data_IF_002652883750
#
_entry.id   IF_002652883750
#
_cell.length_a   1.000
_cell.length_b   1.000
_cell.length_c   1.000
_cell.angle_alpha   90.00
_cell.angle_beta   90.00
_cell.angle_gamma   90.00
#
_symmetry.space_group_name_H-M   'P 1'
#
loop_
_entity.id
_entity.type
_entity.pdbx_description
1 polymer ?
#
# COMPACT_ATOMS: atom_id res chain seq x y z
N UNK A 1 -48.71 -6.76 5.43
CA UNK A 1 -48.24 -5.67 5.15
C UNK A 1 -46.58 -6.06 6.13
N UNK A 2 -45.80 -6.78 4.93
CA UNK A 2 -44.15 -6.70 4.93
C UNK A 2 -43.14 -5.32 5.22
N UNK A 3 -42.61 -5.34 5.85
CA UNK A 3 -41.65 -4.50 6.29
C UNK A 3 -40.16 -4.53 5.15
N UNK A 4 -40.32 -4.51 4.11
CA UNK A 4 -39.06 -4.38 3.57
C UNK A 4 -37.97 -3.63 4.41
N UNK A 5 -37.17 -4.37 4.81
CA UNK A 5 -35.90 -3.31 5.58
C UNK A 5 -34.94 -3.54 4.23
N UNK A 6 -34.98 -1.92 4.13
CA UNK A 6 -33.24 -1.75 2.83
C UNK A 6 -32.13 -1.87 3.72
N UNK A 7 -32.00 -2.86 3.65
CA UNK A 7 -30.32 -2.98 3.77
C UNK A 7 -29.60 -2.43 2.63
N UNK A 8 -29.59 -1.48 2.15
CA UNK A 8 -28.58 -0.13 1.75
C UNK A 8 -27.30 -0.70 2.58
N UNK A 9 -26.59 -1.72 2.45
CA UNK A 9 -25.23 -1.86 1.86
C UNK A 9 -24.43 -0.29 1.38
N UNK A 10 -23.98 0.29 2.73
CA UNK A 10 -23.11 1.77 2.68
C UNK A 10 -21.96 1.01 1.65
N UNK A 11 -22.14 1.29 0.31
CA UNK A 11 -20.65 0.63 -0.67
C UNK A 11 -19.75 1.63 0.18
N UNK A 12 -19.32 1.19 1.25
CA UNK A 12 -17.77 2.05 1.60
C UNK A 12 -16.99 1.55 0.42
N UNK A 13 -16.52 2.97 0.53
CA UNK A 13 -15.43 3.43 -0.91
C UNK A 13 -14.11 2.69 -0.50
N UNK A 14 -13.74 1.45 -1.73
CA UNK A 14 -12.82 0.70 -1.86
C UNK A 14 -11.22 1.54 -1.17
N UNK A 15 -10.54 0.66 -0.16
CA UNK A 15 -9.23 1.19 -0.03
C UNK A 15 -8.12 0.91 -0.67
N UNK A 16 -8.59 0.03 -1.44
CA UNK A 16 -7.41 0.09 -2.75
C UNK A 16 -8.41 -0.33 -4.16
N UNK A 17 -8.09 0.42 -4.90
CA UNK A 17 -9.03 0.58 -6.28
C UNK A 17 -7.85 1.05 -7.46
N UNK A 18 -7.58 -0.10 -8.38
CA UNK A 18 -7.36 -0.29 -9.68
C UNK A 18 -8.04 -0.29 -10.81
N UNK A 19 -8.09 -0.05 -11.93
CA UNK A 19 -8.79 0.35 -12.93
C UNK A 19 -8.16 0.80 -14.26
N UNK A 20 -8.49 -0.22 -15.02
CA UNK A 20 -7.54 -0.63 -16.34
C UNK A 20 -5.80 -0.37 -16.07
N UNK A 21 -5.24 -0.85 -15.35
CA UNK A 21 -4.12 -0.14 -14.86
C UNK A 21 -3.02 -1.95 -15.65
N UNK A 22 -2.05 -0.06 -16.44
CA UNK A 22 -1.37 -1.21 -17.19
C UNK A 22 0.46 -1.17 -16.05
N UNK A 23 1.07 -1.85 -15.40
CA UNK A 23 2.27 -1.70 -15.16
C UNK A 23 3.95 -2.10 -16.04
N UNK A 24 4.45 -1.49 -16.08
CA UNK A 24 6.01 -1.82 -16.48
C UNK A 24 7.48 -1.88 -15.71
N UNK A 25 7.95 -2.97 -16.20
CA UNK A 25 9.48 -2.62 -15.58
C UNK A 25 10.19 -2.52 -16.47
N UNK A 26 11.15 -1.25 -16.44
CA UNK A 26 11.36 -0.27 -17.96
C UNK A 26 11.11 -0.69 -18.91
N UNK A 27 10.97 -1.33 -19.63
CA UNK A 27 10.21 -1.17 -21.25
C UNK A 27 9.38 -2.59 -21.22
N UNK A 28 9.31 -3.39 -20.39
CA UNK A 28 8.68 -4.73 -20.66
C UNK A 28 7.40 -4.54 -19.67
N UNK A 29 6.28 -4.47 -20.24
CA UNK A 29 4.94 -4.75 -19.57
C UNK A 29 4.75 -6.18 -19.09
N UNK A 30 4.57 -5.65 -17.80
CA UNK A 30 4.38 -6.82 -16.75
C UNK A 30 2.92 -7.29 -16.61
N UNK A 31 1.97 -5.84 -16.55
CA UNK A 31 0.36 -5.93 -16.46
C UNK A 31 0.20 -5.68 -17.30
N UNK A 32 -1.14 -5.87 -18.08
CA UNK A 32 -1.73 -5.25 -18.85
C UNK A 32 -3.31 -5.46 -18.20
N UNK A 33 -3.97 -3.92 -17.97
CA UNK A 33 -5.85 -3.84 -18.07
C UNK A 33 -6.02 -4.49 -16.39
N UNK A 34 -4.90 -4.05 -15.38
CA UNK A 34 -5.42 -4.73 -14.02
C UNK A 34 -6.70 -4.06 -13.45
N UNK A 35 -7.83 -4.49 -13.02
CA UNK A 35 -8.54 -4.21 -12.67
C UNK A 35 -8.59 -4.80 -11.01
N UNK A 36 -9.07 -4.32 -9.58
CA UNK A 36 -8.68 -5.05 -8.77
C UNK A 36 -9.48 -3.57 -7.52
N UNK A 37 -10.88 -4.39 -6.48
CA UNK A 37 -10.72 -3.41 -6.02
C UNK A 37 -10.68 -4.16 -4.18
N UNK A 38 -10.52 -3.45 -3.15
CA UNK A 38 -10.47 -3.96 -2.29
C UNK A 38 -10.86 -3.46 -0.85
N UNK A 39 -11.98 -3.77 -0.24
CA UNK A 39 -12.34 -2.83 0.85
C UNK A 39 -11.85 -3.54 1.83
N UNK A 40 -12.49 -2.66 2.89
CA UNK A 40 -11.60 -2.79 4.77
C UNK A 40 -12.30 -4.27 4.85
N UNK A 41 -11.43 -4.75 5.44
CA UNK A 41 -11.34 -5.91 5.55
C UNK A 41 -10.85 -6.94 5.06
N UNK A 42 -10.96 -6.77 3.69
CA UNK A 42 -10.74 -8.08 2.78
C UNK A 42 -9.49 -8.51 3.01
N UNK A 43 -9.03 -10.12 2.73
CA UNK A 43 -7.90 -10.20 2.62
C UNK A 43 -7.65 -11.45 1.47
N UNK A 44 -6.26 -10.98 0.61
CA UNK A 44 -6.16 -11.31 -0.83
C UNK A 44 -5.27 -11.95 -0.74
N UNK A 45 -5.08 -12.97 -1.26
CA UNK A 45 -3.72 -13.71 -2.08
C UNK A 45 -3.50 -13.28 -3.29
N UNK A 46 -2.06 -13.18 -3.35
CA UNK A 46 -1.68 -12.90 -4.83
C UNK A 46 -0.90 -13.71 -5.22
N UNK A 47 -1.66 -14.52 -5.80
CA UNK A 47 -0.75 -16.08 -6.58
C UNK A 47 -0.13 -15.74 -7.96
N UNK A 48 0.65 -16.72 -7.99
CA UNK A 48 1.62 -16.46 -9.32
C UNK A 48 2.52 -17.23 -9.59
N UNK A 49 3.27 -17.33 -10.36
CA UNK A 49 4.60 -18.07 -10.77
C UNK A 49 5.72 -17.00 -10.52
N UNK A 50 7.26 -17.63 -10.12
CA UNK A 50 7.64 -16.61 -9.94
C UNK A 50 8.30 -15.73 -11.10
N UNK A 51 8.63 -14.14 -10.86
CA UNK A 51 8.82 -13.46 -11.86
C UNK A 51 7.19 -13.08 -12.76
N UNK A 52 6.37 -13.21 -12.52
CA UNK A 52 5.07 -12.77 -12.50
C UNK A 52 4.87 -11.18 -12.59
N UNK A 53 5.66 -10.51 -12.03
CA UNK A 53 4.96 -9.03 -11.70
C UNK A 53 4.62 -8.94 -10.32
N UNK A 54 4.09 -9.96 -9.31
CA UNK A 54 3.78 -9.97 -7.88
C UNK A 54 4.40 -8.80 -7.06
N UNK A 55 5.27 -8.77 -7.21
CA UNK A 55 6.32 -7.80 -6.21
C UNK A 55 5.99 -6.21 -7.14
N UNK A 56 5.75 -6.27 -8.46
CA UNK A 56 5.67 -5.04 -9.29
C UNK A 56 4.45 -4.72 -8.95
N UNK A 57 3.44 -5.15 -8.52
CA UNK A 57 1.97 -5.25 -8.18
C UNK A 57 1.82 -4.06 -6.71
N UNK A 58 2.46 -4.69 -5.68
CA UNK A 58 2.77 -4.50 -4.66
C UNK A 58 3.22 -3.07 -4.29
N UNK A 59 4.26 -3.00 -5.24
CA UNK A 59 5.43 -1.54 -5.35
C UNK A 59 4.71 -0.97 -5.72
N UNK A 60 3.42 -0.86 -6.78
CA UNK A 60 2.88 0.47 -7.30
C UNK A 60 1.68 0.51 -6.17
N UNK A 61 1.53 0.17 -5.01
CA UNK A 61 0.67 0.57 -4.22
C UNK A 61 0.89 1.57 -3.19
N UNK A 62 2.31 1.34 -2.89
CA UNK A 62 2.85 2.35 -2.20
C UNK A 62 4.07 3.60 -2.91
N UNK A 63 3.34 3.74 -4.31
CA UNK A 63 4.05 4.87 -5.82
C UNK A 63 5.98 4.21 -5.23
N UNK A 64 5.95 2.99 -5.19
CA UNK A 64 7.46 2.77 -5.82
C UNK A 64 7.56 2.82 -7.44
N UNK A 65 6.38 2.12 -8.08
CA UNK A 65 6.53 1.45 -8.97
C UNK A 65 4.74 2.68 -9.70
N UNK A 66 5.31 3.45 -10.91
CA UNK A 66 4.21 4.08 -11.80
C UNK A 66 3.44 3.28 -12.88
N UNK A 67 1.73 3.38 -12.80
CA UNK A 67 1.16 3.00 -13.64
C UNK A 67 1.69 4.00 -14.93
N UNK A 68 1.68 2.86 -16.25
CA UNK A 68 1.66 3.79 -17.38
C UNK A 68 0.58 4.52 -17.85
N UNK A 69 -0.77 3.16 -17.70
CA UNK A 69 -2.05 3.81 -18.19
C UNK A 69 -3.02 3.50 -16.17
N UNK A 70 -4.47 3.65 -16.52
CA UNK A 70 -5.25 3.68 -15.62
C UNK A 70 -5.25 4.09 -14.41
N UNK A 71 -5.91 4.05 -13.35
CA UNK A 71 -6.01 4.81 -12.12
C UNK A 71 -5.67 3.84 -11.03
N UNK A 72 -5.34 4.44 -10.19
CA UNK A 72 -4.51 3.74 -8.81
C UNK A 72 -4.59 4.30 -7.59
N UNK A 73 -5.72 3.76 -6.87
CA UNK A 73 -6.00 4.66 -5.42
C UNK A 73 -6.19 3.86 -4.75
N UNK A 74 -5.10 3.90 -3.17
CA UNK A 74 -4.63 3.83 -1.96
C UNK A 74 -5.15 4.63 -0.76
N UNK A 75 -5.76 4.14 0.29
CA UNK A 75 -6.37 4.89 0.87
C UNK A 75 -6.90 5.84 0.72
N UNK A 76 -6.56 7.74 0.74
CA UNK A 76 -7.68 8.11 -0.30
C UNK A 76 -6.65 9.21 -1.30
N UNK A 77 -5.83 8.44 -1.32
CA UNK A 77 -4.47 9.05 -2.30
C UNK A 77 -4.55 8.53 -3.70
N UNK A 78 -4.65 9.48 -5.20
CA UNK A 78 -4.57 9.35 -6.26
C UNK A 78 -3.38 8.79 -6.49
N UNK A 79 -2.69 7.80 -6.88
CA UNK A 79 -1.09 7.75 -6.84
C UNK A 79 -1.08 8.29 -8.35
N UNK A 80 -1.59 8.15 -9.61
CA UNK A 80 -1.41 9.10 -10.71
C UNK A 80 -0.91 10.29 -10.76
N UNK A 81 -2.00 11.18 -9.60
CA UNK A 81 -1.65 12.31 -9.07
C UNK A 81 -0.90 12.55 -8.24
N UNK A 82 -0.30 11.68 -7.28
CA UNK A 82 0.42 12.32 -6.41
C UNK A 82 1.94 12.41 -5.95
N UNK A 83 2.33 13.59 -5.86
CA UNK A 83 3.25 14.53 -5.18
C UNK A 83 4.54 14.16 -4.62
N UNK A 84 5.55 13.80 -5.20
CA UNK A 84 6.77 13.52 -4.31
C UNK A 84 6.63 13.65 -2.90
N UNK A 85 6.59 15.03 -2.76
CA UNK A 85 6.01 15.41 -0.96
C UNK A 85 4.96 14.46 -0.09
N UNK A 86 3.94 13.71 -1.05
CA UNK A 86 2.71 13.31 -0.47
C UNK A 86 3.17 11.75 0.05
N UNK A 87 4.27 11.02 -0.81
CA UNK A 87 4.72 10.13 -0.31
C UNK A 87 5.17 9.22 1.08
N UNK A 88 5.44 10.15 1.45
CA UNK A 88 6.25 9.89 2.79
C UNK A 88 4.69 9.45 3.56
N UNK A 89 3.97 10.47 3.22
CA UNK A 89 2.02 10.37 3.88
C UNK A 89 1.55 8.99 3.40
N UNK A 90 1.71 8.80 2.37
CA UNK A 90 1.08 7.39 1.47
C UNK A 90 1.23 6.12 2.23
N UNK A 91 2.89 6.20 2.71
CA UNK A 91 3.64 4.80 3.06
C UNK A 91 3.49 4.82 4.87
N UNK A 92 3.08 5.61 5.45
CA UNK A 92 3.04 6.06 6.70
C UNK A 92 1.77 5.26 7.05
N UNK A 93 0.11 5.35 6.13
CA UNK A 93 -0.83 4.60 6.02
C UNK A 93 -0.64 3.26 6.02
N UNK A 94 -0.03 2.66 5.62
CA UNK A 94 0.61 1.36 4.89
C UNK A 94 1.25 0.31 5.95
N UNK A 95 1.42 -0.56 6.61
CA UNK A 95 1.95 -1.39 7.19
C UNK A 95 2.47 -2.38 5.98
N UNK A 96 3.97 -2.52 5.72
CA UNK A 96 4.93 -3.13 4.56
C UNK A 96 5.73 -3.90 5.38
N UNK A 97 5.54 -5.09 5.46
CA UNK A 97 6.72 -6.51 5.58
C UNK A 97 6.98 -6.90 4.28
N UNK A 98 8.78 -6.41 4.12
CA UNK A 98 9.90 -6.77 3.30
C UNK A 98 10.14 -8.08 3.69
N UNK A 99 10.26 -9.04 2.44
CA UNK A 99 10.94 -9.82 2.10
C UNK A 99 12.37 -10.20 2.65
N UNK A 100 12.84 -9.25 2.29
CA UNK A 100 14.21 -8.74 3.05
C UNK A 100 14.48 -8.59 4.55
N UNK A 101 13.53 -7.99 4.90
CA UNK A 101 13.20 -6.98 6.31
C UNK A 101 13.54 -5.43 6.49
N UNK A 102 14.85 -5.63 5.26
CA UNK A 102 15.20 -3.86 5.19
C UNK A 102 15.57 -3.65 6.33
N UNK A 103 16.34 -4.15 7.36
CA UNK A 103 16.85 -3.75 8.54
C UNK A 103 18.21 -2.97 7.88
N UNK A 104 18.35 -2.38 9.23
CA UNK A 104 19.91 -1.32 8.93
C UNK A 104 20.96 -2.52 9.77
N UNK A 105 21.53 -3.18 8.44
CA UNK A 105 22.29 -4.32 9.42
C UNK A 105 23.59 -3.57 10.64
N UNK A 106 23.76 -2.32 10.54
CA UNK A 106 24.67 -1.62 11.19
C UNK A 106 24.14 -0.94 12.44
N UNK A 107 22.81 -1.68 13.07
CA UNK A 107 21.76 -1.18 14.42
C UNK A 107 21.55 -2.53 15.08
N UNK A 108 21.47 -2.02 16.11
CA UNK A 108 20.48 -3.30 16.68
C UNK A 108 19.05 -3.28 16.89
N UNK A 109 18.71 -4.38 17.38
CA UNK A 109 16.75 -4.10 16.92
C UNK A 109 16.34 -2.86 17.38
N UNK A 110 16.40 -2.58 18.81
CA UNK A 110 15.88 -1.87 19.37
C UNK A 110 16.12 -0.14 18.38
N UNK A 111 17.66 0.15 17.95
CA UNK A 111 17.69 1.35 16.97
C UNK A 111 16.91 1.20 15.86
N UNK A 112 16.58 0.06 15.26
CA UNK A 112 15.77 -0.27 14.22
C UNK A 112 14.53 0.24 14.43
N UNK A 113 14.04 -0.16 15.41
CA UNK A 113 12.28 -0.07 15.84
C UNK A 113 12.26 1.61 16.14
N UNK A 114 13.27 2.44 16.86
CA UNK A 114 13.38 3.79 17.19
C UNK A 114 13.26 4.56 15.91
N UNK A 115 14.13 4.10 15.31
CA UNK A 115 14.34 4.37 13.59
C UNK A 115 13.02 5.16 13.46
N UNK A 116 12.54 3.85 12.96
CA UNK A 116 11.22 3.89 12.12
C UNK A 116 10.30 4.73 12.77
N UNK A 117 9.93 4.44 14.24
CA UNK A 117 9.39 5.00 15.07
C UNK A 117 9.39 7.18 14.52
N UNK A 118 10.68 7.59 14.92
CA UNK A 118 11.17 8.81 14.87
C UNK A 118 10.77 9.12 13.33
N UNK A 119 11.17 8.42 12.03
CA UNK A 119 11.18 8.93 10.53
C UNK A 119 9.21 8.73 10.52
N UNK A 120 8.49 8.27 11.33
CA UNK A 120 7.07 8.06 11.45
C UNK A 120 6.22 9.14 12.29
N UNK A 121 7.52 10.26 12.50
CA UNK A 121 6.44 11.40 13.23
C UNK A 121 6.26 11.39 14.83
N UNK A 122 7.13 10.54 15.87
CA UNK A 122 6.90 10.09 17.06
C UNK A 122 8.36 10.87 17.58
N UNK A 123 7.98 11.92 18.61
CA UNK A 123 9.00 12.45 19.04
C UNK A 123 9.11 12.31 20.73
N UNK A 124 8.57 11.37 21.21
CA UNK A 124 8.81 11.60 22.92
C UNK A 124 9.29 10.14 23.00
N UNK A 125 10.48 10.72 23.26
CA UNK A 125 11.30 9.37 23.63
C UNK A 125 10.61 8.22 24.73
N UNK A 126 9.85 8.98 25.92
CA UNK A 126 8.84 8.01 26.48
C UNK A 126 7.78 6.86 26.03
N UNK A 127 7.17 7.91 24.97
CA UNK A 127 6.19 7.42 23.97
C UNK A 127 6.73 6.26 23.10
N UNK A 128 8.39 6.34 22.42
CA UNK A 128 8.98 5.66 22.03
C UNK A 128 9.10 4.34 22.67
N UNK A 129 10.05 4.22 24.07
CA UNK A 129 10.37 3.46 24.99
C UNK A 129 9.07 2.38 25.11
N UNK A 130 8.13 3.07 25.61
CA UNK A 130 6.31 2.23 25.89
C UNK A 130 5.85 1.70 24.58
N UNK A 131 6.63 1.51 23.27
CA UNK A 131 6.19 1.01 21.58
C UNK A 131 6.94 -0.07 21.47
N UNK A 132 8.18 0.13 21.72
CA UNK A 132 9.40 -1.20 21.74
C UNK A 132 9.30 -1.92 22.78
#
# INVERSE_FOLDING_TARGET
MGKYINLFHKMDKPIILLEGVNLHQDERLIFDNINLSVSTGDFIYLVGETGSGKSSLVKSLYAEIKASTGNISVAEYNLNKIEKNEIPSLRRNLGIVFQDFQLLSDRSLNDNLEFVLKATGWNKKEEISKRI
#
